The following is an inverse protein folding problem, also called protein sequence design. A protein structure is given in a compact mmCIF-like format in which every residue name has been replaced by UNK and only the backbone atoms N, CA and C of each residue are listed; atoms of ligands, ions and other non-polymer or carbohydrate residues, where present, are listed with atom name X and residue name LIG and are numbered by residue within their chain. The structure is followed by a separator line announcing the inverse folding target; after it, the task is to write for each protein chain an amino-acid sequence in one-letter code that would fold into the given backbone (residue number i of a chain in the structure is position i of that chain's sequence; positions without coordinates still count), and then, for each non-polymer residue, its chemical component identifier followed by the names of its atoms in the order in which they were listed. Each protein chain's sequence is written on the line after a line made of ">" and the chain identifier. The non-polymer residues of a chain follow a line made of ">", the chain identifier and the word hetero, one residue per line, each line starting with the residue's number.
data_IF_103346043669
#
_entry.id   IF_103346043669
#
_cell.length_a   1.000
_cell.length_b   1.000
_cell.length_c   1.000
_cell.angle_alpha   90.00
_cell.angle_beta   90.00
_cell.angle_gamma   90.00
#
_symmetry.space_group_name_H-M   'P 1'
#
loop_
_entity.id
_entity.type
_entity.pdbx_description
1 polymer ?
#
# COMPACT_ATOMS: atom_id res chain seq x y z
N UNK A 1 -19.47 12.41 4.83
CA UNK A 1 -19.22 11.21 4.47
C UNK A 1 -17.46 10.74 4.52
N UNK A 2 -16.89 10.06 4.85
CA UNK A 2 -15.30 9.84 4.68
C UNK A 2 -15.48 9.43 3.56
N UNK A 3 -14.35 10.06 2.58
CA UNK A 3 -14.13 9.91 0.87
C UNK A 3 -12.81 8.78 1.34
N UNK A 4 -13.34 7.49 1.18
CA UNK A 4 -12.59 6.18 0.96
C UNK A 4 -11.45 6.36 0.09
N UNK A 5 -10.01 7.03 -0.07
CA UNK A 5 -8.99 6.93 -1.33
C UNK A 5 -8.22 5.60 -0.85
N UNK A 6 -7.82 5.30 -2.24
CA UNK A 6 -6.72 4.20 -2.68
C UNK A 6 -5.39 4.52 -2.46
N UNK A 7 -4.89 4.08 -1.89
CA UNK A 7 -3.30 4.73 -2.03
C UNK A 7 -2.70 3.02 -2.18
N UNK A 8 -1.72 3.67 -3.22
CA UNK A 8 -0.53 3.14 -3.91
C UNK A 8 0.82 2.08 -2.18
N UNK A 9 0.80 1.07 -2.26
CA UNK A 9 1.22 0.47 -1.40
C UNK A 9 2.31 -0.69 -1.84
N UNK A 10 3.68 -0.73 -1.72
CA UNK A 10 4.69 -1.17 -1.85
C UNK A 10 5.31 -2.09 -0.69
N UNK A 11 4.46 -3.55 -1.06
CA UNK A 11 4.76 -4.29 0.35
C UNK A 11 6.03 -5.25 -0.06
N UNK A 12 7.03 -5.01 0.70
CA UNK A 12 8.23 -5.81 0.67
C UNK A 12 8.17 -6.76 1.28
N UNK A 13 8.29 -8.43 1.58
CA UNK A 13 7.88 -9.41 2.55
C UNK A 13 9.19 -10.11 2.49
N UNK A 14 8.92 -11.27 3.19
CA UNK A 14 10.09 -12.76 3.56
C UNK A 14 10.63 -12.80 2.24
N UNK A 15 12.32 -12.77 1.61
CA UNK A 15 12.79 -13.67 0.22
C UNK A 15 12.36 -12.53 -0.83
N UNK A 16 12.83 -11.01 -0.27
CA UNK A 16 12.74 -10.12 -1.70
C UNK A 16 11.44 -9.82 -2.77
N UNK A 17 10.61 -10.66 -2.08
CA UNK A 17 9.21 -10.63 -3.00
C UNK A 17 8.65 -8.98 -2.49
N UNK A 18 8.16 -8.37 -3.50
CA UNK A 18 7.87 -7.20 -3.48
C UNK A 18 6.33 -7.54 -4.37
N UNK A 19 5.11 -6.77 -3.59
CA UNK A 19 3.98 -6.31 -3.91
C UNK A 19 3.34 -5.39 -3.53
N UNK A 20 2.66 -4.66 -4.90
CA UNK A 20 2.08 -3.66 -5.50
C UNK A 20 0.64 -3.64 -4.73
N UNK A 21 -0.08 -3.08 -4.06
CA UNK A 21 -1.26 -3.29 -2.83
C UNK A 21 -1.72 -2.08 -3.72
N UNK A 22 -3.30 -1.61 -3.60
CA UNK A 22 -4.25 -0.61 -3.44
C UNK A 22 -4.87 -1.08 -2.19
N UNK A 23 -4.61 -0.23 -1.43
CA UNK A 23 -5.11 -0.24 0.05
C UNK A 23 -6.37 0.98 0.02
N UNK A 24 -7.45 1.00 0.96
CA UNK A 24 -8.32 1.59 1.17
C UNK A 24 -8.15 2.38 2.56
N UNK A 25 -7.71 3.61 2.45
CA UNK A 25 -7.68 4.83 3.56
C UNK A 25 -8.78 5.77 3.41
N UNK A 26 -9.06 6.08 5.04
CA UNK A 26 -10.14 6.80 5.35
C UNK A 26 -9.36 8.22 4.85
N UNK A 27 -8.09 8.38 5.16
CA UNK A 27 -6.82 9.96 5.06
C UNK A 27 -7.40 10.51 3.65
N UNK A 28 -6.89 11.67 3.60
CA UNK A 28 -6.99 12.37 2.19
C UNK A 28 -5.16 11.63 1.71
N UNK A 29 -5.40 11.15 0.77
CA UNK A 29 -3.96 10.68 0.13
C UNK A 29 -3.93 11.74 -1.12
N UNK A 30 -2.87 11.81 -0.74
CA UNK A 30 -1.84 12.74 -2.22
C UNK A 30 -2.27 11.93 -3.81
N UNK A 31 -2.63 12.69 -4.81
CA UNK A 31 -3.08 12.30 -5.88
C UNK A 31 -1.79 11.20 -6.56
N UNK A 32 -0.41 11.66 -6.60
CA UNK A 32 0.71 10.93 -6.51
C UNK A 32 1.15 10.08 -5.73
N UNK A 33 -0.04 9.53 -4.50
CA UNK A 33 -0.40 8.37 -4.27
C UNK A 33 -1.27 7.63 -4.11
N UNK A 34 -2.02 7.89 -5.08
CA UNK A 34 -3.34 7.15 -5.33
C UNK A 34 -2.97 6.20 -6.49
N UNK A 35 -3.60 5.23 -6.01
CA UNK A 35 -3.74 4.03 -7.17
C UNK A 35 -4.42 4.35 -8.33
N UNK A 36 -4.01 3.91 -9.32
CA UNK A 36 -4.53 4.11 -10.71
C UNK A 36 -6.25 3.52 -10.66
N UNK A 37 -7.03 3.77 -11.15
CA UNK A 37 -8.51 3.57 -11.55
C UNK A 37 -8.49 2.25 -11.72
N UNK A 38 -7.69 1.92 -12.90
CA UNK A 38 -7.96 0.14 -13.49
C UNK A 38 -7.12 -0.67 -12.13
N UNK A 39 -6.29 -0.58 -11.27
CA UNK A 39 -5.59 -1.35 -10.45
C UNK A 39 -6.86 -2.04 -9.13
N UNK A 40 -7.12 -2.93 -9.19
CA UNK A 40 -7.98 -3.68 -8.47
C UNK A 40 -8.05 -3.47 -6.80
N UNK A 41 -8.59 -2.98 -6.53
CA UNK A 41 -8.19 -2.91 -4.77
C UNK A 41 -8.02 -4.54 -4.28
N UNK A 42 -7.22 -3.93 -3.14
CA UNK A 42 -6.34 -5.39 -2.40
C UNK A 42 -5.40 -5.89 -2.99
N UNK A 43 -4.85 -6.97 -3.12
CA UNK A 43 -3.86 -8.49 -3.54
C UNK A 43 -5.07 -8.45 -4.85
N UNK A 44 -4.63 -7.99 -6.53
CA UNK A 44 -5.21 -9.24 -6.79
C UNK A 44 -4.26 -10.18 -6.92
N UNK A 45 -5.27 -11.32 -7.35
CA UNK A 45 -5.02 -12.76 -6.81
C UNK A 45 -4.42 -13.32 -8.03
N UNK A 46 -3.01 -12.78 -8.22
CA UNK A 46 -1.84 -12.95 -9.18
C UNK A 46 -0.43 -13.24 -8.29
N UNK A 47 -0.95 -12.00 -7.58
CA UNK A 47 1.13 -11.44 -6.94
C UNK A 47 0.91 -11.95 -5.70
N UNK A 48 0.55 -12.58 -4.76
CA UNK A 48 0.79 -12.98 -3.34
C UNK A 48 0.81 -14.77 -3.07
N UNK A 49 0.39 -15.18 -3.67
CA UNK A 49 -0.05 -16.93 -4.25
C UNK A 49 1.43 -17.86 -4.29
N UNK A 50 1.67 -16.92 -5.00
CA UNK A 50 3.36 -17.66 -5.42
C UNK A 50 4.49 -17.54 -4.42
N UNK A 51 4.02 -16.76 -3.29
CA UNK A 51 5.80 -16.04 -2.50
C UNK A 51 5.22 -16.35 -1.03
N UNK A 52 3.90 -16.87 -0.72
CA UNK A 52 3.22 -16.81 0.63
C UNK A 52 3.59 -15.54 1.72
N UNK A 53 3.96 -14.44 0.99
CA UNK A 53 3.46 -12.80 1.78
C UNK A 53 2.63 -12.84 2.15
N UNK A 54 2.01 -13.12 3.89
CA UNK A 54 0.79 -12.47 4.25
C UNK A 54 0.75 -11.31 4.44
N UNK A 55 -0.48 -10.28 4.08
CA UNK A 55 -0.79 -9.00 4.26
C UNK A 55 -0.89 -9.08 5.86
N UNK A 56 -0.19 -8.23 6.68
CA UNK A 56 -0.80 -7.99 7.61
C UNK A 56 -1.95 -7.06 8.44
N UNK A 57 -2.77 -7.55 8.91
CA UNK A 57 -4.05 -7.38 9.44
C UNK A 57 -3.55 -5.71 9.55
N UNK A 58 -2.97 -5.12 10.04
CA UNK A 58 -2.39 -3.89 10.41
C UNK A 58 -2.16 -3.34 9.39
N UNK A 59 -1.72 -3.63 8.08
CA UNK A 59 -1.57 -2.87 6.91
C UNK A 59 -2.17 -1.81 6.41
N UNK A 60 -3.67 -1.38 7.25
CA UNK A 60 -4.17 0.22 6.88
C UNK A 60 -3.40 1.02 7.63
N UNK A 61 -3.20 0.28 9.10
CA UNK A 61 -2.54 1.62 10.33
C UNK A 61 -0.92 1.83 10.28
N UNK A 62 -0.58 0.93 9.17
CA UNK A 62 0.40 1.19 9.08
C UNK A 62 0.94 1.86 7.95
N UNK A 63 0.01 1.91 7.07
CA UNK A 63 0.15 3.15 5.84
C UNK A 63 -0.09 4.32 6.36
N UNK A 64 -1.37 4.11 7.37
CA UNK A 64 -1.88 5.84 7.74
C UNK A 64 -0.43 6.16 8.85
N UNK A 65 0.24 5.35 9.62
CA UNK A 65 1.41 5.76 10.26
C UNK A 65 2.65 6.17 9.13
N UNK A 66 2.83 5.84 8.34
CA UNK A 66 3.81 5.59 7.12
C UNK A 66 3.94 7.18 6.38
N UNK A 67 2.41 7.25 5.96
CA UNK A 67 1.77 8.69 5.41
C UNK A 67 1.66 9.87 6.44
N UNK A 68 2.36 9.53 7.55
CA UNK A 68 2.39 10.64 8.95
C UNK A 68 3.90 10.84 9.04
N UNK A 69 4.64 9.83 9.06
CA UNK A 69 6.07 9.99 9.33
C UNK A 69 6.38 10.22 8.46
N UNK A 70 6.33 9.33 6.79
CA UNK A 70 7.16 10.01 6.09
C UNK A 70 6.78 9.66 4.50
N UNK A 71 5.72 10.83 4.68
CA UNK A 71 5.05 11.35 3.64
C UNK A 71 6.13 12.06 2.51
N UNK A 72 7.15 12.79 2.63
CA UNK A 72 8.19 13.39 1.68
C UNK A 72 8.43 12.09 0.90
N UNK A 73 8.95 10.68 1.57
CA UNK A 73 9.63 10.14 0.92
C UNK A 73 8.59 9.53 0.17
N UNK A 74 7.40 9.15 0.74
CA UNK A 74 6.22 8.45 -0.12
C UNK A 74 5.97 9.03 -1.31
N UNK A 75 6.00 10.41 -1.38
CA UNK A 75 5.81 11.35 -2.46
C UNK A 75 7.06 11.21 -3.52
N UNK A 76 8.08 10.89 -2.88
CA UNK A 76 9.64 10.95 -3.63
C UNK A 76 9.51 9.74 -4.41
N UNK A 77 8.89 8.65 -3.83
CA UNK A 77 8.36 7.52 -4.25
C UNK A 77 7.50 6.81 -5.34
N UNK A 78 6.76 7.75 -5.06
CA UNK A 78 4.96 8.06 -5.31
C UNK A 78 4.19 6.59 -5.05
N UNK A 79 4.55 5.46 -3.85
CA UNK A 79 4.25 4.76 -3.28
C UNK A 79 4.51 4.84 -1.60
N UNK A 80 3.79 4.21 -0.93
CA UNK A 80 3.77 4.03 0.68
C UNK A 80 4.71 2.66 0.64
N UNK A 81 6.04 2.52 1.00
CA UNK A 81 6.95 1.23 0.81
C UNK A 81 6.51 0.48 2.82
N UNK A 82 5.75 -0.83 2.41
CA UNK A 82 5.47 -1.21 4.09
C UNK A 82 6.60 -2.96 3.61
N UNK A 83 7.46 -2.86 4.99
CA UNK A 83 8.29 -3.84 5.00
C UNK A 83 7.26 -5.11 6.13
N UNK A 84 7.29 -6.35 5.65
CA UNK A 84 6.99 -7.45 6.33
C UNK A 84 7.81 -8.33 6.67
N UNK A 85 8.52 -8.13 8.04
CA UNK A 85 9.54 -9.38 8.19
C UNK A 85 8.71 -10.82 8.75
#
# INVERSE_FOLDING_TARGET
>A
MPRIQRCSVRLVGRHYCEHSLCVPIERPVPPQLRCNVDQPAGYGSGAGAACGCKTPADLRERVERELRDNIAESLRRGYVLIRVA
#
